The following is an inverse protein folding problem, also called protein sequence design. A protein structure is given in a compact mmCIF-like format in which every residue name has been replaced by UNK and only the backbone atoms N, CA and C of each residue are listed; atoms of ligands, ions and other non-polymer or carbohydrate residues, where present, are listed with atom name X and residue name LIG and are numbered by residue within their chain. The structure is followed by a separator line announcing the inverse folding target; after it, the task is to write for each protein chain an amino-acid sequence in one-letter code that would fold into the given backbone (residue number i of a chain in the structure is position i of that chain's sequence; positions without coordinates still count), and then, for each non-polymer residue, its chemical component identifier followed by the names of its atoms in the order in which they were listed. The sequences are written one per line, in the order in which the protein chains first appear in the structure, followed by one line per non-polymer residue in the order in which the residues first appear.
data_IF_525214005660
#
_entry.id   IF_525214005660
#
_cell.length_a   1.000
_cell.length_b   1.000
_cell.length_c   1.000
_cell.angle_alpha   90.00
_cell.angle_beta   90.00
_cell.angle_gamma   90.00
#
_symmetry.space_group_name_H-M   'P 1'
#
loop_
_entity.id
_entity.type
_entity.pdbx_description
1 polymer ?
#
# COMPACT_ATOMS: atom_id res chain seq x y z
N UNK A 1 14.67 38.57 -3.16
CA UNK A 1 14.61 38.78 -1.90
C UNK A 1 13.70 38.84 -0.75
N UNK A 2 12.96 37.64 -0.25
CA UNK A 2 12.03 37.95 0.73
C UNK A 2 11.92 36.90 1.61
N UNK A 3 12.87 36.96 2.78
CA UNK A 3 12.40 35.78 3.23
C UNK A 3 11.31 36.04 4.29
N UNK A 4 10.25 34.80 4.30
CA UNK A 4 9.50 34.71 5.47
C UNK A 4 9.94 34.88 6.39
N UNK A 5 10.15 35.85 7.20
CA UNK A 5 10.78 35.75 8.76
C UNK A 5 8.91 35.59 9.52
N UNK A 6 9.09 34.60 9.98
CA UNK A 6 7.50 34.07 11.05
C UNK A 6 8.43 34.91 12.31
N UNK A 7 8.01 35.93 12.69
CA UNK A 7 8.16 36.02 14.21
C UNK A 7 7.27 36.16 14.62
N UNK A 8 6.88 34.77 16.01
CA UNK A 8 5.88 34.34 16.78
C UNK A 8 6.33 35.27 17.96
N UNK A 9 5.62 36.24 18.58
CA UNK A 9 5.52 36.74 19.72
C UNK A 9 6.36 35.60 20.90
N UNK A 10 6.96 36.06 21.99
CA UNK A 10 7.69 35.02 23.05
C UNK A 10 6.36 34.86 23.95
N UNK A 11 4.95 35.05 23.58
CA UNK A 11 4.04 34.53 24.67
C UNK A 11 3.51 32.98 23.85
N UNK A 12 3.47 32.89 22.81
CA UNK A 12 3.14 31.96 21.75
C UNK A 12 3.99 30.22 21.95
N UNK A 13 4.78 30.68 22.01
CA UNK A 13 5.90 29.35 22.34
C UNK A 13 5.41 28.33 23.84
N UNK A 14 4.78 28.82 24.30
CA UNK A 14 4.62 27.97 25.50
C UNK A 14 3.34 26.81 25.28
N UNK A 15 4.22 25.54 24.98
CA UNK A 15 2.69 24.43 24.74
C UNK A 15 2.99 24.42 23.59
N UNK A 16 3.83 25.25 22.63
CA UNK A 16 3.58 24.54 21.21
C UNK A 16 3.87 23.10 20.74
N UNK A 17 3.04 22.08 20.34
CA UNK A 17 3.21 20.76 20.23
C UNK A 17 3.61 20.16 18.75
N UNK A 18 3.14 20.97 17.71
CA UNK A 18 2.94 20.68 16.39
C UNK A 18 3.27 22.00 16.15
N UNK A 19 4.18 21.99 14.71
CA UNK A 19 5.10 22.93 14.14
C UNK A 19 4.67 22.32 12.43
N UNK A 20 3.80 23.31 11.28
CA UNK A 20 4.17 23.05 10.22
C UNK A 20 4.52 24.03 9.37
N UNK A 21 5.66 23.95 8.60
CA UNK A 21 5.91 24.93 7.80
C UNK A 21 5.24 24.36 6.35
N UNK A 22 4.80 25.00 5.25
CA UNK A 22 4.55 24.46 3.79
C UNK A 22 5.04 25.86 3.05
N UNK A 23 6.49 25.95 2.60
CA UNK A 23 6.70 27.35 1.79
C UNK A 23 7.42 26.97 0.44
N UNK A 24 6.56 26.81 -0.54
CA UNK A 24 7.31 26.88 -1.81
C UNK A 24 8.64 27.33 -2.03
N UNK A 25 9.49 28.04 -1.10
CA UNK A 25 10.98 28.59 -1.17
C UNK A 25 11.61 28.49 -0.29
N UNK A 26 12.75 28.19 -0.13
CA UNK A 26 13.58 27.57 0.56
C UNK A 26 13.74 28.22 2.16
N UNK A 27 13.03 26.96 3.08
CA UNK A 27 13.18 27.59 4.44
C UNK A 27 14.65 27.59 4.91
N UNK A 28 14.95 28.78 5.52
CA UNK A 28 15.92 29.19 6.68
C UNK A 28 15.84 29.19 8.23
N UNK A 29 15.34 28.06 8.51
CA UNK A 29 14.99 27.72 10.30
C UNK A 29 15.57 28.98 11.03
N UNK A 30 16.84 29.34 11.17
CA UNK A 30 17.15 30.51 11.58
C UNK A 30 16.65 31.70 11.96
N UNK A 31 15.00 31.86 11.26
CA UNK A 31 14.27 32.76 11.62
C UNK A 31 13.06 32.13 12.50
N UNK A 32 12.86 31.42 12.54
CA UNK A 32 11.71 29.86 13.82
C UNK A 32 12.14 30.01 14.61
N UNK A 33 11.63 29.95 15.80
CA UNK A 33 11.81 29.32 17.09
C UNK A 33 11.53 28.11 17.38
N UNK A 34 12.31 27.05 17.86
CA UNK A 34 11.50 25.58 18.12
C UNK A 34 11.39 25.48 19.12
N UNK A 35 10.20 25.13 19.98
CA UNK A 35 10.24 24.88 20.98
C UNK A 35 11.14 23.41 21.53
N UNK A 36 11.50 23.57 22.71
CA UNK A 36 12.05 21.88 22.92
C UNK A 36 10.71 21.18 23.28
N UNK A 37 9.20 21.57 23.56
CA UNK A 37 8.17 20.86 23.66
C UNK A 37 7.39 20.61 22.68
N UNK A 38 8.27 20.87 21.49
CA UNK A 38 7.96 20.29 20.46
C UNK A 38 7.68 18.49 20.08
N UNK A 39 6.33 17.83 19.77
CA UNK A 39 6.23 16.38 19.21
C UNK A 39 6.46 16.48 17.87
N UNK A 40 5.51 17.37 17.30
CA UNK A 40 5.80 16.99 15.83
C UNK A 40 6.33 17.75 15.53
N UNK A 41 7.10 17.50 13.86
CA UNK A 41 7.94 18.91 13.16
C UNK A 41 7.79 18.42 11.58
N UNK A 42 6.88 18.99 11.22
CA UNK A 42 6.50 19.02 9.80
C UNK A 42 6.71 19.88 8.81
N UNK A 43 7.89 19.79 8.35
CA UNK A 43 8.92 20.36 7.12
C UNK A 43 9.04 20.12 6.05
N UNK A 44 7.17 19.72 5.16
CA UNK A 44 6.93 19.08 4.35
C UNK A 44 7.32 20.15 3.59
N UNK A 45 7.32 19.97 1.82
CA UNK A 45 7.95 21.03 1.07
C UNK A 45 8.24 22.02 1.01
N UNK A 46 9.62 22.75 1.84
CA UNK A 46 10.29 23.81 1.79
C UNK A 46 11.89 23.68 1.35
N UNK A 47 11.81 22.66 -0.17
CA UNK A 47 13.43 22.81 -0.13
C UNK A 47 14.50 22.74 0.54
N UNK A 48 14.21 21.75 1.93
CA UNK A 48 15.19 21.43 1.93
C UNK A 48 16.49 21.28 1.78
N UNK A 49 17.98 21.58 1.58
CA UNK A 49 18.97 20.42 1.07
C UNK A 49 20.05 20.21 2.31
N UNK A 50 19.78 21.05 3.78
CA UNK A 50 20.27 20.43 4.67
C UNK A 50 19.46 20.56 5.84
N UNK A 51 20.00 19.94 7.19
CA UNK A 51 19.00 19.94 8.66
C UNK A 51 19.72 20.83 9.60
N UNK A 52 18.68 21.27 9.70
CA UNK A 52 19.60 22.40 10.83
C UNK A 52 19.45 21.64 12.29
N UNK A 53 20.81 22.20 12.50
CA UNK A 53 20.93 21.67 13.99
C UNK A 53 20.65 21.65 14.95
N UNK A 54 19.39 22.92 15.16
CA UNK A 54 18.48 23.20 16.71
C UNK A 54 17.52 21.84 16.45
N UNK A 55 17.13 21.21 15.44
CA UNK A 55 16.80 20.30 15.48
C UNK A 55 16.89 19.06 16.41
N UNK A 56 18.52 18.91 16.39
CA UNK A 56 18.79 17.69 17.77
C UNK A 56 18.62 17.78 18.96
N UNK A 57 18.03 19.38 19.57
CA UNK A 57 18.05 19.72 20.55
C UNK A 57 16.52 19.04 21.55
N UNK A 58 15.55 18.95 20.09
CA UNK A 58 13.91 18.26 20.51
C UNK A 58 13.73 17.15 21.02
N UNK A 59 14.21 16.86 22.32
CA UNK A 59 13.96 15.62 22.99
C UNK A 59 12.43 15.10 23.13
N UNK A 60 11.86 16.22 22.90
CA UNK A 60 10.02 15.48 23.41
C UNK A 60 9.39 14.96 22.01
N UNK A 61 10.35 15.13 20.47
CA UNK A 61 10.54 15.05 19.11
C UNK A 61 9.33 13.50 19.06
N UNK A 62 8.61 13.47 18.96
CA UNK A 62 8.27 11.52 18.36
C UNK A 62 7.67 11.89 17.06
N UNK A 63 7.64 12.58 16.14
CA UNK A 63 6.85 12.78 14.97
C UNK A 63 7.84 13.81 14.04
N UNK A 64 8.81 13.11 12.72
CA UNK A 64 9.84 14.16 11.97
C UNK A 64 9.23 14.16 10.76
N UNK A 65 8.41 14.56 9.99
CA UNK A 65 8.39 14.63 8.51
C UNK A 65 9.28 16.08 8.10
N UNK A 66 10.22 15.57 6.92
CA UNK A 66 10.69 15.94 5.44
C UNK A 66 10.42 15.40 4.43
N UNK A 67 9.07 15.23 4.28
CA UNK A 67 8.50 15.09 2.59
C UNK A 67 8.97 16.34 1.67
N UNK A 68 8.92 15.89 0.77
CA UNK A 68 9.08 16.65 -0.49
C UNK A 68 10.34 17.53 -0.14
N UNK A 69 11.37 17.12 -0.38
CA UNK A 69 12.49 18.72 -0.08
C UNK A 69 13.39 17.90 -1.12
N UNK A 70 14.97 18.29 -1.14
CA UNK A 70 16.07 18.64 -1.33
C UNK A 70 16.87 17.65 -0.90
N UNK A 71 16.36 16.84 -0.16
CA UNK A 71 17.60 16.28 0.88
C UNK A 71 18.48 15.12 0.22
N UNK A 72 19.19 15.01 0.49
CA UNK A 72 20.76 14.11 0.05
C UNK A 72 20.99 13.68 1.47
N UNK A 73 21.98 12.27 0.75
CA UNK A 73 22.38 11.35 1.91
C UNK A 73 23.18 12.57 2.70
N UNK A 74 24.42 13.45 2.48
CA UNK A 74 24.97 14.08 3.20
C UNK A 74 24.04 15.31 4.03
N UNK A 75 23.16 15.27 4.30
CA UNK A 75 21.64 16.52 4.56
C UNK A 75 21.19 15.57 6.29
N UNK A 76 21.23 14.23 5.75
CA UNK A 76 20.63 13.22 7.08
C UNK A 76 22.02 12.40 7.51
N UNK A 77 23.32 12.81 7.43
CA UNK A 77 23.92 12.09 8.12
C UNK A 77 24.08 12.64 9.62
N UNK A 78 24.04 13.91 9.80
CA UNK A 78 24.02 14.38 11.45
C UNK A 78 23.33 13.57 12.00
N UNK A 79 22.17 13.19 11.40
CA UNK A 79 20.75 12.27 12.09
C UNK A 79 21.36 11.35 13.01
N UNK A 80 22.50 10.29 12.57
CA UNK A 80 23.04 9.67 13.16
C UNK A 80 23.76 9.85 14.77
N UNK A 81 23.64 10.96 14.94
CA UNK A 81 24.70 11.89 16.25
C UNK A 81 23.70 12.77 17.04
N UNK A 82 22.48 12.91 16.86
CA UNK A 82 21.34 13.37 17.31
C UNK A 82 20.51 12.10 18.89
N UNK A 83 21.17 12.07 19.59
CA UNK A 83 21.23 11.31 20.82
C UNK A 83 19.74 11.39 21.60
N UNK A 84 19.34 13.24 20.99
CA UNK A 84 17.89 13.01 21.71
C UNK A 84 16.99 13.59 21.13
N UNK A 85 16.88 12.72 19.87
CA UNK A 85 15.90 12.30 19.14
C UNK A 85 15.83 10.56 19.10
N UNK A 86 16.49 9.86 20.17
CA UNK A 86 16.45 8.56 20.28
C UNK A 86 14.97 7.65 20.25
N UNK A 87 13.84 9.24 20.94
CA UNK A 87 12.76 8.79 21.29
C UNK A 87 11.84 8.72 20.18
N UNK A 88 11.87 9.49 18.86
CA UNK A 88 11.42 9.20 17.99
C UNK A 88 10.75 8.11 17.60
N UNK A 89 9.32 8.40 17.34
CA UNK A 89 8.44 6.84 16.91
C UNK A 89 8.05 6.82 15.10
N UNK A 90 8.15 8.43 14.51
CA UNK A 90 7.89 8.35 12.84
C UNK A 90 8.77 9.34 12.32
N UNK A 91 9.55 8.78 11.33
CA UNK A 91 10.33 9.43 10.62
C UNK A 91 10.12 9.27 9.05
N UNK A 92 10.10 10.65 8.31
CA UNK A 92 9.18 10.70 7.01
C UNK A 92 10.26 11.26 6.62
N UNK A 93 10.95 10.84 5.31
CA UNK A 93 11.54 11.55 4.00
C UNK A 93 11.32 10.79 2.93
N UNK A 94 10.27 10.89 2.59
CA UNK A 94 9.60 10.72 1.45
C UNK A 94 10.12 11.86 0.31
N UNK A 95 10.11 11.38 -1.02
CA UNK A 95 10.10 12.09 -1.83
C UNK A 95 11.30 13.38 -1.64
N UNK A 96 12.42 12.89 -1.82
CA UNK A 96 13.57 13.57 -1.44
C UNK A 96 14.61 12.86 -2.57
N UNK A 97 15.96 12.87 -2.09
CA UNK A 97 17.25 12.41 -3.43
C UNK A 97 18.00 11.62 -2.33
N UNK A 98 17.79 10.95 -1.73
CA UNK A 98 18.24 10.22 -1.06
C UNK A 98 18.59 8.60 -2.18
N UNK A 99 19.67 8.79 -1.97
CA UNK A 99 20.50 7.34 -2.63
C UNK A 99 20.82 6.30 -1.34
N UNK A 100 21.22 6.29 -0.36
CA UNK A 100 21.04 5.41 0.54
C UNK A 100 19.85 5.63 1.56
N UNK A 101 20.03 4.46 2.33
CA UNK A 101 19.06 4.43 3.35
C UNK A 101 19.60 5.37 5.01
N UNK A 102 19.62 6.04 5.41
CA UNK A 102 20.40 6.99 6.48
C UNK A 102 20.57 6.05 7.78
N UNK A 103 21.69 6.36 8.28
CA UNK A 103 21.93 5.73 9.40
C UNK A 103 20.58 5.99 10.72
N UNK A 104 19.65 4.94 10.99
CA UNK A 104 19.08 5.18 11.87
C UNK A 104 19.06 4.35 13.46
N UNK A 105 19.55 3.94 13.83
CA UNK A 105 20.19 3.27 14.71
C UNK A 105 20.15 3.96 16.17
N UNK A 106 19.76 5.21 15.92
CA UNK A 106 19.92 5.92 17.56
C UNK A 106 18.62 6.15 17.46
N UNK A 107 17.12 5.73 16.64
CA UNK A 107 15.85 5.84 16.84
C UNK A 107 15.18 5.17 17.74
N UNK A 108 15.86 4.67 18.98
CA UNK A 108 15.42 3.45 19.65
C UNK A 108 13.80 3.06 19.89
N UNK A 109 12.96 3.90 19.22
CA UNK A 109 11.64 3.94 19.28
C UNK A 109 11.11 3.78 18.08
N UNK A 110 11.61 4.15 17.03
CA UNK A 110 11.04 4.05 15.61
C UNK A 110 10.03 2.87 15.31
N UNK A 111 8.99 3.77 15.10
CA UNK A 111 7.77 2.41 14.76
C UNK A 111 7.63 2.95 13.20
N UNK A 112 7.87 3.69 12.57
CA UNK A 112 7.45 4.16 11.32
C UNK A 112 8.74 4.87 10.80
N UNK A 113 8.74 4.19 9.14
CA UNK A 113 10.19 4.64 8.48
C UNK A 113 9.58 4.93 7.00
N UNK A 114 9.52 5.96 6.34
CA UNK A 114 9.26 6.32 4.96
C UNK A 114 10.16 6.83 4.57
N UNK A 115 10.78 6.12 3.48
CA UNK A 115 11.79 6.75 2.41
C UNK A 115 11.25 6.43 0.93
N UNK A 116 10.13 6.18 0.61
CA UNK A 116 9.58 6.17 -0.56
C UNK A 116 9.70 7.36 -1.31
N UNK A 117 9.97 7.75 -2.84
CA UNK A 117 10.21 8.54 -3.53
C UNK A 117 11.22 8.87 -3.69
N UNK A 118 12.97 8.22 -3.62
CA UNK A 118 13.95 8.47 -3.24
C UNK A 118 14.51 7.65 -4.23
N UNK A 119 16.24 8.16 -4.32
CA UNK A 119 16.91 7.23 -5.46
C UNK A 119 17.32 5.79 -4.65
N UNK A 120 17.15 5.24 -3.88
CA UNK A 120 17.24 4.09 -3.00
C UNK A 120 17.15 2.89 -3.59
N UNK A 121 18.72 2.28 -3.36
CA UNK A 121 18.80 0.96 -4.28
C UNK A 121 19.06 -0.15 -3.45
N UNK A 122 19.45 0.21 -1.83
CA UNK A 122 19.58 -0.97 -1.22
C UNK A 122 18.94 -0.11 -0.07
N UNK A 123 18.68 -1.45 0.86
CA UNK A 123 18.12 -1.14 2.47
C UNK A 123 19.16 -1.18 3.41
N UNK A 124 20.43 -1.19 2.83
CA UNK A 124 21.32 -1.39 4.04
C UNK A 124 21.34 -1.04 5.52
N UNK A 125 20.66 0.55 5.26
CA UNK A 125 21.26 1.08 6.47
C UNK A 125 19.44 0.93 7.42
N UNK A 126 19.35 -0.38 7.58
CA UNK A 126 18.15 -0.77 8.21
C UNK A 126 18.90 -1.86 9.15
N UNK A 127 20.48 -2.12 9.18
CA UNK A 127 20.80 -3.59 9.48
C UNK A 127 20.90 -2.99 10.81
N UNK A 128 20.74 -2.27 11.35
CA UNK A 128 20.93 -1.63 12.70
C UNK A 128 19.71 -0.75 13.42
N UNK A 129 18.39 -0.30 12.46
CA UNK A 129 17.21 -0.44 12.83
C UNK A 129 16.79 -1.15 14.16
N UNK A 130 16.31 0.01 14.81
CA UNK A 130 15.56 -0.40 15.75
C UNK A 130 14.69 -1.58 15.56
N UNK A 131 14.63 -2.57 16.65
CA UNK A 131 13.70 -3.64 16.99
C UNK A 131 12.30 -3.71 17.18
N UNK A 132 12.08 -1.58 17.08
CA UNK A 132 10.55 -1.53 17.71
C UNK A 132 10.05 -1.42 16.10
N UNK A 133 10.78 -1.31 14.87
CA UNK A 133 10.24 -1.00 13.37
C UNK A 133 9.15 -1.81 13.15
N UNK A 134 8.04 -1.00 12.58
CA UNK A 134 6.70 -1.78 12.50
C UNK A 134 6.29 -1.78 11.04
N UNK A 135 6.64 -0.20 10.72
CA UNK A 135 6.21 -0.42 9.27
C UNK A 135 7.43 0.88 8.85
N UNK A 136 7.51 -0.36 7.77
CA UNK A 136 8.46 0.50 6.13
C UNK A 136 8.16 0.39 4.87
N UNK A 137 8.15 1.38 4.33
CA UNK A 137 7.81 2.09 3.44
C UNK A 137 8.97 2.66 2.23
N UNK A 138 9.09 1.74 1.47
CA UNK A 138 10.15 2.40 0.53
C UNK A 138 9.46 2.12 -0.76
N UNK A 139 10.29 3.45 -1.66
CA UNK A 139 9.83 3.09 -3.21
C UNK A 139 11.10 3.76 -3.94
N UNK A 140 11.58 3.01 -4.99
CA UNK A 140 12.52 3.92 -5.67
C UNK A 140 12.51 4.20 -7.33
N UNK A 141 13.22 5.34 -7.37
CA UNK A 141 12.68 5.63 -8.69
C UNK A 141 13.70 5.30 -9.90
N UNK A 142 13.85 4.87 -10.93
CA UNK A 142 14.56 4.35 -12.46
C UNK A 142 15.71 3.39 -11.92
N UNK A 143 15.65 2.52 -10.67
CA UNK A 143 16.57 1.51 -10.13
C UNK A 143 16.13 0.52 -9.44
N UNK A 144 16.31 -1.13 -9.99
CA UNK A 144 15.68 -1.84 -9.05
C UNK A 144 16.41 -1.97 -7.26
N UNK A 145 15.46 -2.25 -7.05
CA UNK A 145 15.65 -2.26 -5.32
C UNK A 145 16.65 -3.93 -4.93
N UNK A 146 17.63 -3.89 -4.24
CA UNK A 146 18.44 -4.75 -3.99
C UNK A 146 18.16 -5.11 -2.33
N UNK A 147 17.73 -6.05 -1.92
CA UNK A 147 17.51 -6.76 -0.80
C UNK A 147 18.39 -7.51 -0.22
N UNK A 148 19.68 -8.17 -1.51
CA UNK A 148 20.22 -9.16 -1.17
C UNK A 148 21.92 -9.29 0.17
N UNK A 149 21.78 -7.59 0.46
CA UNK A 149 22.75 -7.35 1.70
C UNK A 149 22.10 -7.31 3.15
N UNK A 150 21.15 -7.06 3.59
CA UNK A 150 20.72 -7.08 4.84
C UNK A 150 19.53 -7.56 5.05
N UNK A 151 19.43 -8.14 7.09
CA UNK A 151 18.23 -8.47 7.45
C UNK A 151 17.56 -7.38 7.74
N UNK A 152 15.82 -7.99 7.55
CA UNK A 152 14.54 -6.80 7.77
C UNK A 152 14.30 -7.04 9.02
N UNK A 153 13.94 -6.03 9.54
CA UNK A 153 13.36 -5.76 11.04
C UNK A 153 12.26 -7.09 11.22
N UNK A 154 12.51 -8.06 11.84
CA UNK A 154 11.52 -9.11 12.46
C UNK A 154 10.50 -8.70 12.87
N UNK A 155 10.43 -7.50 13.29
CA UNK A 155 9.08 -6.90 13.45
C UNK A 155 8.56 -6.10 12.93
N UNK A 156 8.41 -6.02 11.73
CA UNK A 156 7.57 -5.48 10.51
C UNK A 156 6.26 -6.01 10.55
N UNK A 157 5.67 -5.52 11.15
CA UNK A 157 3.92 -5.76 10.37
C UNK A 157 3.33 -5.03 9.32
N UNK A 158 4.16 -4.02 8.19
CA UNK A 158 3.69 -3.98 7.22
C UNK A 158 4.82 -3.03 6.53
N UNK A 159 5.31 -3.75 5.90
CA UNK A 159 6.32 -3.78 4.30
C UNK A 159 5.75 -3.41 3.04
N UNK A 160 5.81 -1.83 2.36
CA UNK A 160 5.56 -1.70 1.30
C UNK A 160 6.23 -1.78 0.61
N UNK A 161 6.53 -1.96 -0.74
CA UNK A 161 7.92 -2.37 -1.47
C UNK A 161 7.54 -1.80 -2.70
N UNK A 162 6.20 -0.70 -2.80
CA UNK A 162 5.23 -0.03 -4.02
C UNK A 162 6.78 0.40 -4.99
N UNK A 163 6.62 0.23 -6.16
CA UNK A 163 7.69 1.01 -7.21
C UNK A 163 8.76 1.02 -6.76
N UNK A 164 9.41 -0.66 -6.76
CA UNK A 164 10.48 -1.07 -6.51
C UNK A 164 11.19 -1.50 -8.01
N UNK A 165 11.25 -1.92 -8.91
CA UNK A 165 11.50 -2.17 -9.83
C UNK A 165 11.35 -4.10 -9.80
N UNK A 166 11.23 -4.30 -8.70
CA UNK A 166 11.46 -5.86 -8.21
C UNK A 166 11.38 -7.10 -9.51
N UNK A 167 11.67 -7.93 -9.93
CA UNK A 167 11.62 -8.78 -10.82
C UNK A 167 11.61 -10.07 -10.00
N UNK A 168 12.25 -10.53 -9.13
CA UNK A 168 12.47 -11.41 -7.76
C UNK A 168 12.13 -10.85 -6.41
N UNK A 169 11.48 -12.34 -5.68
CA UNK A 169 11.57 -11.37 -4.41
C UNK A 169 12.50 -12.17 -3.61
N UNK A 170 12.95 -11.51 -2.27
CA UNK A 170 14.17 -11.55 -1.53
C UNK A 170 13.40 -12.99 -0.24
N UNK A 171 14.46 -13.88 -0.14
CA UNK A 171 13.91 -15.20 0.40
C UNK A 171 14.01 -14.35 1.99
N UNK A 172 14.37 -12.99 2.43
CA UNK A 172 14.68 -12.87 4.05
C UNK A 172 12.70 -12.14 3.91
N UNK A 173 12.07 -11.85 3.65
CA UNK A 173 10.69 -11.69 3.60
C UNK A 173 10.05 -12.55 3.89
N UNK A 174 10.74 -13.76 3.86
CA UNK A 174 10.05 -15.09 4.61
C UNK A 174 10.27 -14.86 5.83
N UNK A 175 10.90 -14.33 6.65
CA UNK A 175 11.33 -14.18 7.75
C UNK A 175 10.86 -13.62 8.87
N UNK A 176 9.69 -12.68 8.18
CA UNK A 176 8.82 -11.81 8.63
C UNK A 176 7.60 -12.11 9.26
N UNK A 177 8.03 -12.86 10.52
CA UNK A 177 6.66 -13.41 11.24
C UNK A 177 5.59 -12.84 11.69
N UNK A 178 5.90 -11.44 11.62
CA UNK A 178 4.66 -10.07 12.12
C UNK A 178 4.10 -10.12 11.15
N UNK A 179 4.62 -10.66 9.71
CA UNK A 179 4.07 -9.18 9.20
C UNK A 179 2.51 -9.69 8.12
N UNK A 180 1.75 -8.38 8.89
CA UNK A 180 0.35 -8.37 8.28
C UNK A 180 -0.15 -7.69 6.89
N UNK A 181 0.83 -6.72 6.60
CA UNK A 181 0.76 -6.39 4.86
C UNK A 181 1.73 -6.50 4.22
N UNK A 182 1.54 -6.86 3.21
CA UNK A 182 2.79 -6.63 1.79
C UNK A 182 2.37 -5.99 0.72
N UNK A 183 2.56 -5.13 0.34
CA UNK A 183 2.53 -4.27 -0.76
C UNK A 183 3.82 -4.16 -1.98
N UNK A 184 3.71 -5.02 -2.77
CA UNK A 184 4.63 -5.12 -4.28
C UNK A 184 3.92 -4.55 -5.01
N UNK A 185 3.26 -3.38 -4.96
CA UNK A 185 2.23 -3.05 -6.14
C UNK A 185 3.21 -2.04 -7.17
N UNK A 186 3.23 -1.89 -8.30
CA UNK A 186 4.04 -1.48 -9.54
C UNK A 186 5.21 -1.96 -9.44
N UNK A 187 5.45 -3.35 -9.57
CA UNK A 187 6.75 -3.81 -9.63
C UNK A 187 6.81 -5.14 -11.44
N UNK A 188 8.42 -5.33 -10.92
CA UNK A 188 8.31 -6.24 -12.23
C UNK A 188 7.98 -7.28 -12.22
N UNK A 189 7.07 -8.03 -11.25
CA UNK A 189 7.05 -9.57 -10.61
C UNK A 189 6.11 -10.12 -12.01
N UNK A 190 6.74 -11.25 -12.45
CA UNK A 190 6.05 -12.33 -13.01
C UNK A 190 6.79 -13.69 -12.01
N UNK A 191 5.44 -14.53 -12.60
CA UNK A 191 4.96 -15.94 -11.86
C UNK A 191 6.61 -16.76 -10.99
N UNK A 192 7.50 -16.63 -11.89
CA UNK A 192 8.73 -17.55 -10.96
C UNK A 192 8.92 -16.52 -9.74
N UNK A 193 8.76 -15.57 -9.74
CA UNK A 193 9.34 -14.64 -8.52
C UNK A 193 8.51 -14.91 -7.35
N UNK A 194 6.81 -15.54 -7.19
CA UNK A 194 5.90 -15.60 -6.56
C UNK A 194 5.72 -17.11 -6.22
N UNK A 195 6.31 -17.97 -7.07
CA UNK A 195 6.49 -19.16 -6.26
C UNK A 195 7.12 -19.55 -5.12
N UNK A 196 7.65 -19.20 -4.37
CA UNK A 196 8.61 -19.11 -2.91
C UNK A 196 7.41 -18.84 -1.47
N UNK A 197 6.18 -17.85 -2.25
CA UNK A 197 5.15 -18.17 -1.15
C UNK A 197 4.86 -19.12 -0.72
N UNK A 198 4.35 -20.31 -1.62
CA UNK A 198 4.05 -21.73 -0.96
C UNK A 198 5.20 -22.89 0.41
N UNK A 199 6.28 -21.65 0.57
CA UNK A 199 7.58 -22.01 1.29
C UNK A 199 7.48 -20.99 2.27
N UNK A 200 6.84 -20.21 2.10
CA UNK A 200 7.06 -18.77 3.39
C UNK A 200 6.35 -19.07 4.82
N UNK A 201 5.96 -20.26 5.31
CA UNK A 201 5.17 -20.80 6.58
C UNK A 201 5.24 -19.56 7.36
N UNK A 202 6.33 -18.62 7.80
CA UNK A 202 6.53 -18.02 8.62
C UNK A 202 5.17 -16.68 8.59
N UNK A 203 5.03 -16.36 7.14
CA UNK A 203 3.97 -15.36 6.91
C UNK A 203 2.52 -15.89 6.70
N UNK A 204 2.27 -16.99 7.13
CA UNK A 204 0.51 -17.92 7.36
C UNK A 204 -0.01 -16.71 8.28
N UNK A 205 0.15 -15.69 8.72
CA UNK A 205 -0.64 -14.74 9.59
C UNK A 205 -1.19 -13.58 8.89
N UNK A 206 -0.30 -13.67 7.50
CA UNK A 206 -0.52 -11.90 6.37
C UNK A 206 -2.21 -11.87 6.29
N UNK A 207 -2.56 -10.38 6.55
CA UNK A 207 -4.07 -10.33 6.33
C UNK A 207 -4.09 -9.70 4.87
N UNK A 208 -3.16 -9.13 4.53
CA UNK A 208 -2.91 -8.13 3.06
C UNK A 208 -1.71 -8.08 2.27
N UNK A 209 -2.81 -8.78 1.10
CA UNK A 209 -1.39 -9.15 -0.02
C UNK A 209 -1.33 -8.04 -1.10
N UNK A 210 -0.98 -7.49 -1.25
CA UNK A 210 -1.44 -6.64 -2.99
C UNK A 210 -0.09 -6.74 -3.94
N UNK A 211 -0.54 -7.02 -4.67
CA UNK A 211 0.27 -7.53 -6.08
C UNK A 211 0.07 -6.54 -7.64
N UNK A 212 -0.63 -5.74 -7.30
CA UNK A 212 -1.55 -4.72 -8.49
C UNK A 212 -0.38 -4.52 -9.52
N UNK A 213 -0.39 -4.41 -10.22
CA UNK A 213 0.24 -3.53 -11.45
C UNK A 213 2.01 -4.31 -11.44
N UNK A 214 1.95 -5.44 -11.70
CA UNK A 214 2.87 -6.24 -12.26
C UNK A 214 2.29 -7.15 -13.37
N UNK A 215 3.48 -8.26 -13.84
CA UNK A 215 3.06 -9.00 -14.71
C UNK A 215 2.67 -10.59 -14.31
N UNK A 216 2.09 -10.74 -13.38
CA UNK A 216 1.54 -12.01 -13.31
C UNK A 216 0.61 -12.68 -14.38
N UNK A 217 0.35 -13.64 -14.41
CA UNK A 217 -0.08 -14.54 -15.52
C UNK A 217 -1.34 -15.84 -15.27
N UNK A 218 -0.80 -15.75 -13.86
CA UNK A 218 -1.37 -17.01 -13.01
C UNK A 218 -2.22 -16.35 -11.87
N UNK A 219 -2.95 -16.90 -10.92
CA UNK A 219 -3.24 -16.54 -9.44
C UNK A 219 -1.70 -17.33 -8.38
N UNK A 220 -1.00 -16.12 -8.09
CA UNK A 220 -0.05 -17.40 -6.76
C UNK A 220 -0.59 -18.45 -5.97
N UNK A 221 0.46 -19.53 -5.69
CA UNK A 221 0.02 -20.42 -4.42
C UNK A 221 -0.03 -19.44 -3.60
N UNK A 222 -1.46 -18.69 -2.97
CA UNK A 222 -1.33 -17.97 -1.72
C UNK A 222 -2.38 -19.23 -0.59
N UNK A 223 -1.63 -20.70 -0.69
CA UNK A 223 -2.33 -21.46 0.74
C UNK A 223 -1.73 -21.05 1.65
N UNK A 224 -0.50 -20.72 1.77
CA UNK A 224 -0.10 -20.73 3.26
C UNK A 224 -0.99 -18.77 3.57
N UNK A 225 -1.52 -18.66 3.28
CA UNK A 225 -1.64 -17.04 3.59
C UNK A 225 -3.20 -17.58 4.76
N UNK A 226 -3.37 -17.98 5.80
CA UNK A 226 -4.56 -18.40 6.37
C UNK A 226 -5.50 -17.71 6.91
N UNK A 227 -5.27 -16.40 6.95
CA UNK A 227 -5.72 -15.01 7.71
C UNK A 227 -6.23 -14.01 6.43
N UNK A 228 -5.69 -14.15 5.39
CA UNK A 228 -5.96 -13.12 4.32
C UNK A 228 -7.09 -13.00 4.41
N UNK A 229 -7.39 -11.11 4.49
CA UNK A 229 -8.39 -10.44 4.19
C UNK A 229 -8.85 -9.68 3.14
N UNK A 230 -7.55 -9.63 2.93
CA UNK A 230 -7.45 -8.56 1.12
C UNK A 230 -6.33 -9.17 0.20
N UNK A 231 -7.24 -9.28 -1.29
CA UNK A 231 -6.24 -9.88 -2.21
C UNK A 231 -6.01 -8.83 -3.27
N UNK A 232 -5.13 -7.77 -3.69
CA UNK A 232 -4.87 -7.18 -4.71
C UNK A 232 -3.90 -7.70 -5.88
N UNK A 233 -4.70 -8.22 -7.29
CA UNK A 233 -3.70 -8.97 -8.11
C UNK A 233 -4.57 -7.94 -9.58
N UNK A 234 -4.86 -6.95 -9.76
CA UNK A 234 -5.43 -6.28 -10.14
C UNK A 234 -4.38 -5.41 -11.48
N UNK A 235 -4.40 -5.06 -12.86
CA UNK A 235 -3.33 -4.53 -13.40
C UNK A 235 -2.13 -5.72 -13.37
N UNK A 236 -2.31 -7.06 -13.97
CA UNK A 236 -1.64 -8.21 -14.35
C UNK A 236 -2.25 -8.78 -15.82
N UNK A 237 -1.40 -9.48 -15.83
CA UNK A 237 -1.60 -10.64 -17.09
C UNK A 237 -2.66 -11.77 -17.19
N UNK A 238 -3.50 -11.61 -16.04
CA UNK A 238 -4.00 -13.27 -15.14
C UNK A 238 -5.06 -13.51 -16.53
N UNK A 239 -5.14 -14.91 -16.81
CA UNK A 239 -6.07 -15.13 -17.70
C UNK A 239 -7.09 -15.90 -17.04
N UNK A 240 -6.78 -16.81 -15.93
CA UNK A 240 -7.96 -18.00 -15.31
C UNK A 240 -7.74 -17.41 -13.80
N UNK A 241 -8.27 -17.64 -13.07
CA UNK A 241 -8.88 -17.32 -11.53
C UNK A 241 -8.28 -19.24 -11.11
N UNK A 242 -7.88 -20.07 -11.90
CA UNK A 242 -7.27 -21.17 -11.41
C UNK A 242 -6.26 -21.10 -10.37
N UNK A 243 -6.23 -21.77 -9.05
CA UNK A 243 -5.80 -21.99 -7.88
C UNK A 243 -6.17 -20.80 -6.77
N UNK A 244 -7.37 -19.74 -7.02
CA UNK A 244 -8.23 -19.44 -5.82
C UNK A 244 -8.83 -20.45 -5.12
N UNK A 245 -9.31 -21.65 -5.46
CA UNK A 245 -9.78 -22.80 -4.61
C UNK A 245 -8.54 -23.13 -3.38
N UNK A 246 -7.33 -22.53 -3.64
CA UNK A 246 -6.37 -22.46 -2.38
C UNK A 246 -6.22 -21.37 -1.21
N UNK A 247 -7.22 -20.41 -1.77
CA UNK A 247 -7.33 -19.06 -1.14
C UNK A 247 -8.01 -19.33 0.37
N UNK A 248 -7.44 -19.07 1.44
CA UNK A 248 -8.41 -18.71 2.72
C UNK A 248 -9.83 -18.22 2.25
N UNK A 249 -10.62 -18.86 2.99
CA UNK A 249 -11.84 -18.26 3.07
C UNK A 249 -12.32 -17.40 4.09
N UNK A 250 -11.49 -17.03 4.99
CA UNK A 250 -11.08 -15.89 5.43
C UNK A 250 -11.49 -14.16 4.26
N UNK A 251 -11.25 -14.47 3.28
CA UNK A 251 -10.75 -13.22 2.80
C UNK A 251 -12.15 -12.63 2.35
N UNK A 252 -11.63 -11.09 2.45
CA UNK A 252 -12.95 -10.20 2.36
C UNK A 252 -13.09 -9.32 0.87
N UNK A 253 -12.21 -9.01 0.55
CA UNK A 253 -12.42 -8.34 -0.77
C UNK A 253 -10.93 -8.57 -1.92
N UNK A 254 -11.47 -8.81 -3.07
CA UNK A 254 -10.58 -9.77 -4.30
C UNK A 254 -11.18 -8.31 -5.24
N UNK A 255 -9.33 -7.91 -5.48
CA UNK A 255 -9.57 -7.09 -6.66
C UNK A 255 -8.85 -8.01 -8.27
N UNK A 256 -9.44 -7.94 -8.51
CA UNK A 256 -8.36 -8.54 -10.01
C UNK A 256 -8.84 -8.14 -11.94
N UNK A 257 -9.28 -6.43 -10.90
CA UNK A 257 -9.33 -5.34 -12.37
C UNK A 257 -8.27 -5.34 -13.40
N UNK A 258 -8.81 -5.59 -14.43
CA UNK A 258 -7.46 -5.10 -15.49
C UNK A 258 -6.96 -6.28 -16.04
N UNK A 259 -7.09 -7.67 -16.06
CA UNK A 259 -6.46 -8.77 -16.15
C UNK A 259 -7.05 -9.67 -17.79
N UNK A 260 -7.15 -10.48 -17.74
CA UNK A 260 -7.00 -11.33 -18.92
C UNK A 260 -8.62 -12.47 -19.01
N UNK A 261 -9.18 -12.33 -17.75
CA UNK A 261 -9.71 -13.28 -17.12
C UNK A 261 -11.23 -13.53 -17.50
N UNK A 262 -11.79 -15.09 -18.39
CA UNK A 262 -12.54 -15.04 -18.72
C UNK A 262 -14.11 -15.96 -18.64
N UNK A 263 -13.42 -16.31 -17.37
CA UNK A 263 -14.60 -16.97 -16.38
C UNK A 263 -14.21 -16.79 -14.92
N UNK A 264 -14.99 -16.21 -14.55
CA UNK A 264 -15.47 -16.60 -13.10
C UNK A 264 -15.14 -18.26 -12.23
N UNK A 265 -14.64 -18.74 -11.49
CA UNK A 265 -14.51 -19.79 -10.79
C UNK A 265 -13.27 -20.03 -9.37
N UNK A 266 -13.79 -21.12 -8.91
CA UNK A 266 -12.56 -21.25 -7.71
C UNK A 266 -12.89 -20.23 -6.63
N UNK A 267 -14.12 -19.81 -6.63
CA UNK A 267 -14.47 -18.65 -5.55
C UNK A 267 -15.56 -19.12 -4.69
N UNK A 268 -16.02 -20.60 -4.63
CA UNK A 268 -17.21 -20.83 -4.28
C UNK A 268 -17.34 -20.97 -2.76
N UNK A 269 -15.91 -21.39 -2.41
CA UNK A 269 -15.41 -21.72 -0.75
C UNK A 269 -15.69 -19.81 -0.03
N UNK A 270 -15.59 -18.94 -0.98
CA UNK A 270 -15.40 -17.40 0.21
C UNK A 270 -16.26 -16.85 0.41
N UNK A 271 -16.77 -17.65 1.20
CA UNK A 271 -18.40 -17.01 2.58
C UNK A 271 -18.25 -16.21 2.65
N UNK A 272 -17.01 -15.52 3.40
CA UNK A 272 -16.67 -14.09 3.55
C UNK A 272 -16.62 -12.77 2.84
N UNK A 273 -16.40 -13.09 1.26
CA UNK A 273 -16.23 -12.06 0.59
C UNK A 273 -17.42 -10.97 0.53
N UNK A 274 -17.08 -10.20 0.78
CA UNK A 274 -17.43 -8.55 0.53
C UNK A 274 -17.46 -7.77 -0.45
N UNK A 275 -16.02 -7.72 -1.27
CA UNK A 275 -16.77 -6.73 -2.48
C UNK A 275 -15.61 -7.57 -3.40
N UNK A 276 -15.95 -7.60 -4.48
CA UNK A 276 -15.42 -8.67 -5.65
C UNK A 276 -15.11 -7.31 -6.59
N UNK A 277 -14.12 -7.40 -7.34
CA UNK A 277 -13.87 -6.36 -8.66
C UNK A 277 -13.13 -7.26 -9.31
N UNK A 278 -13.54 -7.38 -10.38
CA UNK A 278 -13.20 -7.89 -11.86
C UNK A 278 -13.56 -6.99 -12.94
N UNK A 279 -13.37 -6.11 -12.88
CA UNK A 279 -14.04 -4.65 -13.94
C UNK A 279 -12.37 -4.74 -14.96
N UNK A 280 -12.65 -4.18 -16.25
CA UNK A 280 -11.75 -4.45 -17.39
C UNK A 280 -11.59 -5.74 -17.83
N UNK A 281 -11.99 -6.83 -17.68
CA UNK A 281 -11.35 -8.43 -18.24
C UNK A 281 -12.45 -8.58 -19.10
N UNK A 282 -12.46 -10.11 -19.74
CA UNK A 282 -12.39 -10.92 -20.86
C UNK A 282 -14.07 -11.73 -20.23
N UNK A 283 -14.76 -11.29 -18.91
CA UNK A 283 -16.07 -12.51 -18.42
C UNK A 283 -17.23 -12.29 -19.77
N UNK A 284 -17.91 -13.22 -20.20
CA UNK A 284 -19.03 -13.09 -20.57
C UNK A 284 -20.17 -13.69 -20.19
N UNK A 285 -20.36 -14.24 -19.21
CA UNK A 285 -21.17 -14.60 -18.22
C UNK A 285 -20.84 -14.71 -16.58
N UNK A 286 -21.65 -14.17 -16.18
CA UNK A 286 -21.79 -14.27 -14.73
C UNK A 286 -22.14 -15.66 -13.56
N UNK A 287 -21.47 -16.64 -13.27
CA UNK A 287 -22.15 -18.05 -12.79
C UNK A 287 -20.89 -18.27 -11.18
N UNK A 288 -21.48 -18.94 -10.69
CA UNK A 288 -21.27 -19.58 -9.92
C UNK A 288 -20.51 -18.35 -8.18
N UNK A 289 -21.96 -17.68 -8.16
CA UNK A 289 -22.49 -16.80 -7.07
C UNK A 289 -22.87 -17.03 -5.68
N UNK A 290 -24.05 -18.00 -6.25
CA UNK A 290 -24.52 -18.61 -5.56
C UNK A 290 -24.33 -18.55 -3.55
N UNK A 291 -23.07 -19.05 -3.50
CA UNK A 291 -22.19 -19.07 -2.14
C UNK A 291 -22.04 -17.97 -1.53
N UNK A 292 -21.90 -16.54 -2.00
CA UNK A 292 -21.26 -15.44 -1.21
C UNK A 292 -22.44 -14.58 -1.07
N UNK A 293 -23.03 -15.13 -0.23
CA UNK A 293 -23.91 -14.50 0.69
C UNK A 293 -23.65 -13.46 1.48
N UNK A 294 -22.96 -13.25 1.48
CA UNK A 294 -22.00 -11.75 2.43
C UNK A 294 -21.83 -10.85 1.19
N UNK A 295 -21.82 -11.08 -0.09
CA UNK A 295 -21.25 -10.20 -0.97
C UNK A 295 -21.49 -9.06 -1.16
N UNK A 296 -21.43 -7.80 -1.02
CA UNK A 296 -22.48 -6.49 -0.64
C UNK A 296 -21.32 -5.64 -2.06
N UNK A 297 -20.46 -5.50 -2.71
CA UNK A 297 -20.20 -4.56 -3.88
C UNK A 297 -19.63 -5.83 -5.31
N UNK A 298 -19.99 -5.78 -6.35
CA UNK A 298 -19.66 -6.53 -7.28
C UNK A 298 -19.11 -5.38 -8.77
N UNK A 299 -17.85 -5.59 -8.64
CA UNK A 299 -17.63 -4.57 -9.98
C UNK A 299 -16.87 -5.43 -11.20
N UNK A 300 -17.72 -5.11 -12.33
CA UNK A 300 -17.59 -6.22 -13.57
C UNK A 300 -18.02 -5.04 -15.06
N UNK A 301 -17.58 -4.05 -14.67
CA UNK A 301 -17.47 -2.95 -15.32
C UNK A 301 -16.50 -3.21 -16.74
N UNK A 302 -16.86 -2.97 -18.07
CA UNK A 302 -15.84 -2.78 -19.17
C UNK A 302 -15.66 -4.27 -19.45
N UNK A 303 -16.78 -5.21 -19.16
CA UNK A 303 -16.99 -6.90 -19.47
C UNK A 303 -17.28 -7.09 -20.79
N UNK A 304 -18.01 -8.35 -21.26
CA UNK A 304 -18.54 -9.04 -22.82
C UNK A 304 -19.63 -9.16 -21.90
N UNK A 305 -19.98 -9.36 -20.77
CA UNK A 305 -20.90 -9.97 -19.98
C UNK A 305 -22.70 -9.78 -20.64
N UNK A 306 -23.10 -10.77 -21.47
CA UNK A 306 -24.64 -10.86 -22.13
C UNK A 306 -25.30 -11.39 -21.02
N UNK A 307 -25.43 -12.44 -20.17
CA UNK A 307 -26.05 -13.38 -19.23
C UNK A 307 -25.95 -12.64 -17.90
N UNK A 308 -25.95 -12.15 -16.37
CA UNK A 308 -26.21 -12.20 -15.45
C UNK A 308 -27.02 -13.70 -15.13
N UNK A 309 -26.24 -14.62 -13.75
CA UNK A 309 -27.13 -15.03 -13.20
C UNK A 309 -26.39 -14.36 -11.44
N UNK A 310 -27.30 -13.79 -10.93
CA UNK A 310 -26.77 -13.34 -9.14
C UNK A 310 -28.07 -13.86 -8.33
N UNK A 311 -28.25 -14.84 -8.52
CA UNK A 311 -29.22 -15.86 -7.68
C UNK A 311 -28.08 -16.11 -6.20
N UNK A 312 -29.01 -16.05 -5.05
CA UNK A 312 -28.83 -15.86 -3.72
C UNK A 312 -27.59 -14.46 -3.75
N UNK A 313 -27.69 -13.65 -4.39
CA UNK A 313 -26.56 -12.36 -3.62
C UNK A 313 -27.73 -11.72 -2.87
N UNK A 314 -28.33 -11.69 -1.91
CA UNK A 314 -28.97 -11.21 -1.26
C UNK A 314 -28.59 -9.53 -0.46
N UNK A 315 -27.50 -9.55 -0.12
CA UNK A 315 -26.84 -8.69 0.21
C UNK A 315 -25.94 -7.51 -0.35
N UNK A 316 -26.31 -7.66 -1.76
CA UNK A 316 -25.72 -6.90 -2.55
C UNK A 316 -26.09 -5.34 -3.02
N UNK A 317 -25.58 -5.00 -2.59
CA UNK A 317 -26.03 -3.29 -2.28
C UNK A 317 -25.37 -2.55 -3.45
N UNK A 318 -24.25 -2.82 -3.76
CA UNK A 318 -23.80 -2.10 -4.92
C UNK A 318 -23.27 -3.12 -6.59
N UNK A 319 -23.69 -3.09 -7.84
CA UNK A 319 -23.51 -3.55 -8.79
C UNK A 319 -23.19 -2.59 -9.95
N UNK A 320 -21.76 -2.74 -10.69
CA UNK A 320 -20.90 -2.31 -11.91
C UNK A 320 -20.85 -2.58 -12.64
N UNK A 321 -21.91 -2.99 -13.68
CA UNK A 321 -21.62 -3.26 -14.98
C UNK A 321 -21.91 -2.43 -16.20
N UNK A 322 -21.43 -1.39 -16.02
CA UNK A 322 -21.35 -0.72 -17.42
C UNK A 322 -20.11 -0.96 -18.20
N UNK A 323 -20.21 -0.73 -19.28
CA UNK A 323 -19.91 -1.26 -20.90
C UNK A 323 -19.68 -3.02 -21.27
N UNK A 324 -20.61 -3.09 -20.97
CA UNK A 324 -21.23 -4.47 -20.77
C UNK A 324 -21.93 -4.76 -22.43
N UNK A 325 -22.12 -5.85 -22.63
CA UNK A 325 -23.09 -6.35 -24.02
C UNK A 325 -24.88 -7.22 -23.15
N UNK A 326 -25.20 -6.63 -22.62
CA UNK A 326 -26.41 -7.17 -21.65
C UNK A 326 -27.70 -6.52 -22.48
N UNK A 327 -28.56 -7.44 -22.75
CA UNK A 327 -29.76 -7.04 -23.45
C UNK A 327 -31.03 -7.46 -22.49
N UNK A 328 -31.38 -7.58 -21.07
CA UNK A 328 -32.13 -7.91 -20.49
C UNK A 328 -31.60 -7.42 -18.93
N UNK A 329 -32.72 -7.15 -18.09
CA UNK A 329 -32.32 -7.21 -16.82
C UNK A 329 -33.01 -8.59 -15.63
N UNK A 330 -32.72 -9.57 -16.56
CA UNK A 330 -33.21 -10.76 -16.02
C UNK A 330 -31.85 -11.33 -15.56
N UNK A 331 -32.11 -11.95 -14.33
CA UNK A 331 -31.11 -12.57 -13.18
C UNK A 331 -30.60 -11.62 -12.20
N UNK A 332 -31.16 -10.85 -12.15
CA UNK A 332 -31.36 -9.64 -11.03
C UNK A 332 -32.40 -9.54 -10.00
N UNK A 333 -33.10 -10.76 -9.69
CA UNK A 333 -34.66 -11.07 -9.45
C UNK A 333 -34.82 -11.03 -7.77
N UNK A 334 -33.20 -11.96 -7.22
CA UNK A 334 -32.83 -11.78 -5.95
C UNK A 334 -32.07 -10.82 -5.18
N UNK A 335 -31.47 -9.83 -5.92
CA UNK A 335 -31.05 -9.01 -5.51
C UNK A 335 -31.72 -7.70 -4.45
N UNK A 336 -32.01 -7.88 -2.99
CA UNK A 336 -33.17 -7.23 -2.72
C UNK A 336 -32.62 -6.24 -1.95
N UNK A 337 -31.38 -6.44 -1.71
CA UNK A 337 -31.06 -5.24 -1.28
C UNK A 337 -30.01 -4.28 -1.91
N UNK A 338 -30.30 -4.64 -3.68
CA UNK A 338 -29.34 -3.09 -3.92
C UNK A 338 -29.86 -2.07 -4.13
N UNK A 339 -28.69 -1.10 -3.86
CA UNK A 339 -28.95 0.32 -3.91
C UNK A 339 -28.60 0.81 -5.14
N UNK A 340 -27.72 0.72 -5.57
CA UNK A 340 -26.49 1.34 -6.43
C UNK A 340 -26.45 0.38 -7.68
N UNK A 341 -27.14 0.70 -9.05
CA UNK A 341 -26.86 -0.51 -10.31
C UNK A 341 -26.62 0.66 -11.45
N UNK A 342 -25.12 0.03 -11.71
CA UNK A 342 -24.50 1.21 -12.71
C UNK A 342 -24.74 0.23 -14.14
N UNK A 343 -25.54 0.25 -15.11
CA UNK A 343 -26.07 -0.18 -16.65
C UNK A 343 -25.46 0.34 -17.83
N UNK A 344 -24.52 1.43 -17.86
CA UNK A 344 -24.42 2.85 -18.84
C UNK A 344 -23.54 1.97 -19.90
N UNK A 345 -23.76 1.73 -21.46
CA UNK A 345 -23.32 1.33 -22.18
C UNK A 345 -23.55 -0.31 -22.12
N UNK A 346 -24.76 -0.62 -22.48
CA UNK A 346 -25.23 -1.57 -22.88
C UNK A 346 -26.06 -1.77 -23.64
N UNK A 347 -26.45 -2.64 -24.18
CA UNK A 347 -27.80 -2.83 -25.34
C UNK A 347 -29.20 -3.33 -24.23
N UNK A 348 -29.81 -3.00 -23.19
CA UNK A 348 -30.83 -3.16 -22.49
C UNK A 348 -32.11 -1.86 -23.14
N UNK A 349 -32.59 -2.84 -24.47
CA UNK A 349 -33.74 -2.43 -25.02
C UNK A 349 -34.94 -2.47 -24.33
N UNK A 350 -35.25 -2.80 -23.37
CA UNK A 350 -36.56 -3.18 -22.51
C UNK A 350 -36.11 -3.33 -21.23
N UNK A 351 -36.60 -2.35 -20.61
CA UNK A 351 -36.81 -2.25 -18.94
C UNK A 351 -38.66 -2.97 -18.52
N UNK A 352 -38.24 -3.73 -17.91
CA UNK A 352 -39.48 -4.35 -17.21
C UNK A 352 -38.87 -4.25 -15.88
N UNK A 353 -39.53 -3.44 -15.18
CA UNK A 353 -39.53 -3.80 -13.63
C UNK A 353 -40.53 -4.72 -13.26
#
# INVERSE_FOLDING_TARGET
MGSAVFRWASSVSIGLSYLNSTINTPLHLDSIELPPTLTDLDLTVNRLSELDSRIAHLSMLKKLSLRQNLIEDSAVEPLSRWDALSDLEVLILRDNKLAEVPDISIFSRLLVFDVSFNEITSLEGLSKASSTLKELYNSTINTPLHLDSIELPPTLTDLDLTVNRLSELDSRIAHLSMLKKLSLRQNLIEDSAVEPFSRWDALSDLEELILRDNKLAEVPDISIFSRLLVFDVSFNEITSLEGLSKASSTLKELYVSKNEVNKIMEIEHLHDLQILELGSNRLWVIVNMESLTKLEELWLGRNRIKVVNLCGLRCIKKISLQSNQLTSMKGFEDCVALEELYLSHNGISKWKA
#
